data_IF_229731161039
#
_entry.id   IF_229731161039
#
_cell.length_a   1.000
_cell.length_b   1.000
_cell.length_c   1.000
_cell.angle_alpha   90.00
_cell.angle_beta   90.00
_cell.angle_gamma   90.00
#
_symmetry.space_group_name_H-M   'P 1'
#
loop_
_entity.id
_entity.type
_entity.pdbx_description
1 polymer ?
#
# COMPACT_ATOMS: atom_id res chain seq x y z
N UNK A 1 13.70 38.46 5.47
CA UNK A 1 14.43 37.28 5.34
C UNK A 1 13.90 36.96 3.78
N UNK A 2 15.39 36.93 3.08
CA UNK A 2 14.81 36.80 1.71
C UNK A 2 15.00 35.02 0.97
N UNK A 3 13.94 35.11 0.48
CA UNK A 3 13.30 34.31 -0.65
C UNK A 3 14.63 33.91 -1.51
N UNK A 4 16.00 33.50 -1.33
CA UNK A 4 16.84 33.80 -2.04
C UNK A 4 16.44 32.61 -3.32
N UNK A 5 16.77 32.99 -4.58
CA UNK A 5 15.98 33.11 -5.76
C UNK A 5 16.96 31.13 -6.34
N UNK A 6 16.22 30.60 -6.25
CA UNK A 6 16.34 29.15 -6.15
C UNK A 6 17.94 29.06 -7.66
N UNK A 7 18.65 28.26 -7.19
CA UNK A 7 20.24 28.17 -7.77
C UNK A 7 19.94 27.43 -9.14
N UNK A 8 20.65 28.24 -10.34
CA UNK A 8 20.28 28.05 -12.01
C UNK A 8 20.60 26.41 -11.82
N UNK A 9 19.66 25.68 -13.07
CA UNK A 9 20.00 24.60 -13.40
C UNK A 9 21.50 24.17 -13.35
N UNK A 10 21.93 22.95 -12.93
CA UNK A 10 23.33 22.86 -12.72
C UNK A 10 23.73 21.97 -13.57
N UNK A 11 24.70 22.65 -14.21
CA UNK A 11 25.10 21.62 -15.42
C UNK A 11 25.64 20.05 -15.28
N UNK A 12 25.00 19.00 -15.98
CA UNK A 12 25.32 17.96 -15.39
C UNK A 12 24.46 17.05 -13.90
N UNK A 13 23.64 17.96 -13.98
CA UNK A 13 22.75 17.50 -13.30
C UNK A 13 21.73 16.77 -13.83
N UNK A 14 21.49 15.32 -12.91
CA UNK A 14 20.61 14.25 -13.39
C UNK A 14 18.92 15.23 -13.05
N UNK A 15 18.82 15.82 -12.15
CA UNK A 15 16.93 16.38 -12.49
C UNK A 15 17.54 17.74 -13.42
N UNK A 16 16.18 18.18 -13.08
CA UNK A 16 16.02 19.00 -14.21
C UNK A 16 16.11 20.54 -13.92
N UNK A 17 16.20 20.53 -12.42
CA UNK A 17 16.36 21.38 -11.04
C UNK A 17 17.91 21.54 -10.23
N UNK A 18 18.51 21.82 -9.64
CA UNK A 18 19.20 21.95 -8.36
C UNK A 18 18.57 20.80 -7.44
N UNK A 19 18.83 20.24 -6.83
CA UNK A 19 18.55 19.61 -5.76
C UNK A 19 18.62 19.95 -4.43
N UNK A 20 17.55 20.07 -3.51
CA UNK A 20 17.23 20.49 -2.50
C UNK A 20 18.23 19.69 -1.26
N UNK A 21 19.06 20.18 -0.52
CA UNK A 21 20.08 19.69 0.20
C UNK A 21 19.53 19.41 1.65
N UNK A 22 18.54 20.39 2.02
CA UNK A 22 18.20 19.93 3.50
C UNK A 22 16.74 18.90 3.46
N UNK A 23 15.58 19.40 2.60
CA UNK A 23 14.64 18.65 2.46
C UNK A 23 14.51 17.19 2.48
N UNK A 24 15.82 16.51 1.62
CA UNK A 24 15.88 14.95 1.68
C UNK A 24 16.20 14.52 3.10
N UNK A 25 17.02 15.23 4.31
CA UNK A 25 17.82 14.80 5.26
C UNK A 25 16.46 14.86 6.16
N UNK A 26 15.96 16.10 6.25
CA UNK A 26 14.62 15.99 7.48
C UNK A 26 13.62 14.64 6.71
N UNK A 27 13.01 14.57 5.57
CA UNK A 27 12.21 13.02 5.14
C UNK A 27 13.27 12.56 5.47
N UNK A 28 14.56 12.08 5.45
CA UNK A 28 14.83 11.01 5.92
C UNK A 28 14.69 10.24 7.33
N UNK A 29 15.30 11.20 8.03
CA UNK A 29 15.08 11.56 9.66
C UNK A 29 13.37 10.91 10.19
N UNK A 30 12.73 12.07 9.52
CA UNK A 30 11.23 11.54 9.54
C UNK A 30 10.99 9.98 9.42
N UNK A 31 11.04 9.55 8.08
CA UNK A 31 10.07 7.85 8.26
C UNK A 31 11.42 7.78 8.68
N UNK A 32 12.58 7.65 9.33
CA UNK A 32 13.54 6.79 10.50
C UNK A 32 13.05 6.50 11.29
N UNK A 33 12.02 7.80 11.89
CA UNK A 33 11.80 7.73 13.12
C UNK A 33 10.63 6.87 13.25
N UNK A 34 9.53 7.41 12.74
CA UNK A 34 8.02 6.79 11.90
C UNK A 34 8.29 5.22 12.24
N UNK A 35 9.09 4.52 11.30
CA UNK A 35 9.99 3.27 11.29
C UNK A 35 9.92 2.39 12.23
N UNK A 36 11.17 3.52 13.49
CA UNK A 36 11.22 2.78 15.12
C UNK A 36 9.70 2.67 15.49
N UNK A 37 9.07 4.09 15.37
CA UNK A 37 7.53 4.20 16.06
C UNK A 37 7.24 2.63 15.90
N UNK A 38 6.26 1.79 14.39
CA UNK A 38 6.02 0.61 13.48
C UNK A 38 6.18 0.04 14.50
N UNK A 39 8.20 -0.31 14.47
CA UNK A 39 8.66 -1.10 14.90
C UNK A 39 8.52 -1.55 16.24
N UNK A 40 8.31 -0.80 17.56
CA UNK A 40 7.97 -0.72 18.53
C UNK A 40 6.49 -1.52 18.75
N UNK A 41 5.50 -0.44 17.47
CA UNK A 41 4.27 -1.15 17.51
C UNK A 41 3.97 -2.01 16.78
N UNK A 42 4.52 -2.74 16.37
CA UNK A 42 4.41 -4.40 15.97
C UNK A 42 5.21 -5.33 17.17
N UNK A 43 6.21 -4.78 17.97
CA UNK A 43 6.26 -5.76 19.06
C UNK A 43 5.33 -5.54 20.64
N UNK A 44 4.84 -4.53 20.34
CA UNK A 44 3.60 -4.25 21.78
C UNK A 44 2.74 -4.95 21.43
N UNK A 45 1.84 -5.23 20.13
CA UNK A 45 1.01 -5.04 19.57
C UNK A 45 0.71 -7.10 19.12
N UNK A 46 1.80 -7.29 18.99
CA UNK A 46 2.37 -8.53 17.94
C UNK A 46 1.79 -8.89 17.36
N UNK A 47 1.60 -7.78 16.07
CA UNK A 47 1.00 -7.97 14.95
C UNK A 47 1.96 -7.43 13.47
N UNK A 48 3.66 -8.14 14.17
CA UNK A 48 4.17 -8.00 12.30
C UNK A 48 3.67 -9.13 11.37
N UNK A 49 2.72 -10.11 11.92
CA UNK A 49 2.24 -10.60 10.16
C UNK A 49 1.25 -9.68 10.01
N UNK A 50 0.28 -8.33 10.13
CA UNK A 50 -0.47 -7.37 9.20
C UNK A 50 0.56 -6.08 9.28
N UNK A 51 0.58 -5.74 10.11
CA UNK A 51 1.65 -4.48 10.26
C UNK A 51 3.34 -4.51 10.32
N UNK A 52 3.90 -5.59 10.21
CA UNK A 52 5.24 -5.81 9.69
C UNK A 52 5.75 -5.44 8.18
N UNK A 53 4.87 -4.84 7.35
CA UNK A 53 5.19 -4.23 6.32
C UNK A 53 5.33 -2.90 6.78
N UNK A 54 4.80 -2.14 7.16
CA UNK A 54 4.76 -0.51 7.86
C UNK A 54 6.67 -0.19 8.31
N UNK A 55 7.01 -1.11 9.08
CA UNK A 55 8.87 -0.26 9.44
C UNK A 55 9.60 -1.12 7.61
N UNK A 56 8.81 -1.83 7.15
CA UNK A 56 9.99 -2.10 5.96
C UNK A 56 9.72 -1.01 4.88
N UNK A 57 8.72 -0.31 4.54
CA UNK A 57 8.06 0.19 4.05
C UNK A 57 9.07 1.69 4.37
N UNK A 58 8.84 2.25 5.73
CA UNK A 58 9.12 3.05 6.14
C UNK A 58 10.50 3.02 6.15
N UNK A 59 11.90 1.62 6.33
CA UNK A 59 12.90 2.07 6.15
C UNK A 59 13.48 2.34 4.34
N UNK A 60 12.65 1.92 3.81
CA UNK A 60 12.96 2.04 1.91
C UNK A 60 12.73 3.37 1.63
N UNK A 61 12.10 4.08 2.05
CA UNK A 61 11.75 5.87 2.19
C UNK A 61 13.34 6.18 2.66
N UNK A 62 13.73 5.78 4.14
CA UNK A 62 14.27 6.40 4.71
C UNK A 62 15.58 6.49 3.75
N UNK A 63 16.16 5.05 3.43
CA UNK A 63 17.13 4.75 2.49
C UNK A 63 16.92 5.42 1.28
N UNK A 64 15.79 5.43 0.21
CA UNK A 64 16.08 6.46 -0.72
C UNK A 64 16.05 8.07 -0.72
N UNK A 65 15.89 8.26 0.24
CA UNK A 65 15.89 10.15 0.81
C UNK A 65 17.44 10.44 1.29
N UNK A 66 18.31 9.50 1.90
CA UNK A 66 19.31 9.47 2.45
C UNK A 66 19.93 9.20 1.17
N UNK A 67 20.09 8.50 0.00
CA UNK A 67 20.02 8.48 -1.33
C UNK A 67 20.41 9.40 -2.24
N UNK A 68 18.99 10.27 -1.89
CA UNK A 68 18.89 10.98 -2.39
C UNK A 68 19.86 12.47 -1.91
N UNK A 69 19.75 12.54 -0.59
CA UNK A 69 20.75 13.43 0.22
C UNK A 69 21.99 13.33 -0.50
N UNK A 70 22.41 12.33 -0.55
CA UNK A 70 23.83 11.72 -1.15
C UNK A 70 24.20 12.66 -2.66
N UNK A 71 23.15 11.90 -3.20
CA UNK A 71 23.14 12.66 -4.38
C UNK A 71 22.92 14.35 -4.96
N UNK A 72 22.76 14.84 -3.66
CA UNK A 72 22.47 16.12 -3.41
C UNK A 72 23.42 17.19 -3.21
N UNK A 73 24.13 15.75 -2.36
CA UNK A 73 26.01 16.52 -1.75
C UNK A 73 26.95 16.35 -2.95
N UNK A 74 26.99 16.82 -4.01
CA UNK A 74 28.10 16.70 -4.99
C UNK A 74 28.33 15.45 -5.74
N UNK A 75 26.73 14.56 -5.76
CA UNK A 75 27.06 13.32 -6.75
C UNK A 75 25.61 13.51 -7.80
N UNK A 76 25.45 14.36 -8.08
CA UNK A 76 24.18 15.11 -8.95
C UNK A 76 24.35 14.35 -10.74
N UNK A 77 25.47 14.11 -10.41
CA UNK A 77 25.97 13.34 -12.39
C UNK A 77 26.00 11.76 -11.98
N UNK A 78 25.53 11.17 -10.73
CA UNK A 78 26.28 9.77 -10.59
C UNK A 78 24.53 9.26 -10.91
N UNK A 79 24.54 8.39 -11.81
CA UNK A 79 23.51 7.62 -12.84
C UNK A 79 23.35 6.78 -11.35
N UNK A 80 23.96 5.79 -10.86
CA UNK A 80 23.75 5.04 -10.05
C UNK A 80 22.99 5.36 -8.59
N UNK A 81 23.28 6.56 -8.25
CA UNK A 81 22.89 7.17 -6.86
C UNK A 81 21.55 7.45 -7.15
N UNK A 82 20.99 8.80 -8.24
CA UNK A 82 19.71 8.90 -8.73
C UNK A 82 18.99 7.19 -9.16
N UNK A 83 19.14 6.41 -9.66
CA UNK A 83 18.41 5.43 -9.42
C UNK A 83 18.32 4.78 -8.55
N UNK A 84 19.05 4.72 -7.53
CA UNK A 84 18.86 3.91 -6.14
C UNK A 84 17.92 4.54 -5.15
N UNK A 85 18.10 6.06 -5.46
CA UNK A 85 16.93 6.86 -4.71
C UNK A 85 15.21 6.50 -5.59
N UNK A 86 15.60 6.83 -7.15
CA UNK A 86 14.23 6.72 -7.32
C UNK A 86 13.44 5.26 -7.22
N UNK A 87 14.42 4.27 -7.17
CA UNK A 87 13.68 3.03 -7.23
C UNK A 87 13.28 2.92 -5.71
N UNK A 88 13.67 3.27 -5.08
CA UNK A 88 13.13 2.89 -3.45
C UNK A 88 12.48 3.66 -3.31
N UNK A 89 12.07 5.06 -3.47
CA UNK A 89 11.44 5.86 -3.34
C UNK A 89 9.93 5.28 -4.53
N UNK A 90 10.11 4.66 -5.15
CA UNK A 90 9.06 3.52 -6.19
C UNK A 90 8.54 2.61 -5.49
N UNK A 91 9.48 1.96 -4.97
CA UNK A 91 9.01 0.77 -4.20
C UNK A 91 8.39 0.76 -2.58
N UNK A 92 8.59 1.87 -1.97
CA UNK A 92 8.21 2.22 -0.63
C UNK A 92 6.15 1.82 -0.44
N UNK A 93 5.93 3.16 -1.69
CA UNK A 93 4.09 3.33 -1.53
C UNK A 93 3.70 2.21 -1.67
N UNK A 94 4.03 1.20 -2.90
CA UNK A 94 3.12 -0.16 -2.67
C UNK A 94 3.30 -0.71 -1.72
N UNK A 95 4.65 -1.22 -0.72
CA UNK A 95 4.40 -1.90 0.41
C UNK A 95 4.05 -0.96 1.52
N UNK A 96 3.13 0.04 1.89
CA UNK A 96 2.51 0.59 2.53
C UNK A 96 1.19 -0.27 1.98
N UNK A 97 0.48 0.05 0.65
CA UNK A 97 -0.74 -0.68 0.62
C UNK A 97 -0.75 -2.14 0.47
N UNK A 98 0.52 -2.75 0.61
CA UNK A 98 0.82 -3.95 1.18
C UNK A 98 0.24 -4.38 2.89
N UNK A 99 0.61 -3.02 3.64
CA UNK A 99 -0.08 -3.84 4.81
C UNK A 99 -1.62 -2.60 5.01
N UNK A 100 -2.21 -2.18 4.01
CA UNK A 100 -3.59 -1.89 3.89
C UNK A 100 -4.06 -3.11 3.21
N UNK A 101 -3.60 -4.24 2.67
CA UNK A 101 -4.55 -5.26 2.09
C UNK A 101 -4.56 -6.54 3.71
N UNK A 102 -3.23 -6.18 3.97
CA UNK A 102 -3.38 -7.43 5.35
C UNK A 102 -4.07 -6.66 6.44
N UNK A 103 -4.56 -5.50 6.28
CA UNK A 103 -5.58 -4.79 7.91
C UNK A 103 -6.79 -4.57 7.14
N UNK A 104 -7.32 -4.85 5.42
CA UNK A 104 -8.87 -5.09 4.92
C UNK A 104 -8.83 -6.94 5.00
N UNK A 105 -7.99 -7.65 5.27
CA UNK A 105 -8.08 -9.19 5.21
C UNK A 105 -8.93 -9.43 6.81
N UNK A 106 -7.68 -8.42 8.12
CA UNK A 106 -8.18 -8.81 9.05
C UNK A 106 -9.66 -7.99 9.64
N UNK A 107 -9.99 -7.16 8.64
CA UNK A 107 -11.23 -6.46 9.12
C UNK A 107 -11.93 -7.79 8.37
N UNK A 108 -12.24 -8.24 7.17
CA UNK A 108 -12.97 -9.26 6.59
C UNK A 108 -12.96 -10.64 7.70
N UNK A 109 -11.69 -10.95 8.43
CA UNK A 109 -11.97 -12.22 9.26
C UNK A 109 -13.06 -11.58 10.58
N UNK A 110 -12.85 -10.87 10.72
CA UNK A 110 -13.75 -10.09 12.22
C UNK A 110 -15.08 -10.22 11.57
N UNK A 111 -15.28 -10.40 10.72
CA UNK A 111 -16.78 -10.32 9.65
C UNK A 111 -17.49 -11.26 8.59
N UNK A 112 -16.80 -12.13 8.74
CA UNK A 112 -16.43 -12.88 7.63
C UNK A 112 -18.02 -13.35 7.08
N UNK A 113 -19.51 -13.20 7.68
CA UNK A 113 -20.50 -13.28 6.79
C UNK A 113 -21.39 -11.88 5.53
N UNK A 114 -20.59 -10.85 5.52
CA UNK A 114 -20.29 -9.77 5.44
C UNK A 114 -19.29 -9.96 4.02
N UNK A 115 -18.32 -10.67 4.49
CA UNK A 115 -17.23 -10.71 3.40
C UNK A 115 -17.54 -10.62 1.42
N UNK A 116 -17.21 -10.26 1.30
CA UNK A 116 -17.59 -10.27 -0.48
C UNK A 116 -17.06 -11.33 -1.17
N UNK A 117 -15.43 -11.85 -0.43
CA UNK A 117 -14.39 -12.51 -0.46
C UNK A 117 -13.93 -13.48 0.48
N UNK A 118 -13.32 -14.58 -0.13
CA UNK A 118 -13.01 -15.16 1.56
C UNK A 118 -11.78 -13.84 2.10
N UNK A 119 -11.28 -13.71 3.09
CA UNK A 119 -10.55 -13.06 4.01
C UNK A 119 -8.88 -13.45 3.73
N UNK A 120 -8.90 -14.45 3.42
CA UNK A 120 -7.57 -14.72 3.45
C UNK A 120 -6.83 -14.86 1.83
N UNK A 121 -7.91 -14.95 1.05
CA UNK A 121 -7.85 -14.07 -0.42
C UNK A 121 -7.35 -12.96 -1.32
N UNK A 122 -8.03 -11.97 0.05
CA UNK A 122 -7.60 -10.44 -0.22
C UNK A 122 -5.86 -10.27 -0.49
N UNK A 123 -5.63 -10.76 1.01
CA UNK A 123 -4.37 -10.75 0.48
C UNK A 123 -3.36 -11.39 -0.35
N UNK A 124 -4.08 -12.50 -0.86
CA UNK A 124 -2.83 -13.39 -1.59
C UNK A 124 -3.08 -13.24 -3.29
N UNK A 125 -4.17 -12.64 -3.32
CA UNK A 125 -4.82 -12.09 -4.84
C UNK A 125 -3.89 -10.66 -4.81
N UNK A 126 -4.22 -9.24 -3.86
CA UNK A 126 -3.75 -7.97 -3.92
C UNK A 126 -2.58 -7.94 -3.43
N UNK A 127 -1.71 -8.98 -3.36
CA UNK A 127 -0.14 -9.08 -3.20
C UNK A 127 0.52 -9.39 -4.24
N UNK A 128 -0.56 -10.76 -4.56
CA UNK A 128 0.66 -11.30 -6.27
C UNK A 128 0.51 -10.50 -7.18
N UNK A 129 -0.67 -10.14 -7.52
CA UNK A 129 -1.10 -8.79 -8.64
C UNK A 129 0.09 -7.54 -8.48
N UNK A 130 0.22 -6.75 -7.06
CA UNK A 130 1.13 -6.33 -6.52
C UNK A 130 2.67 -6.33 -7.15
N UNK A 131 2.80 -7.53 -6.47
CA UNK A 131 4.77 -8.31 -6.92
C UNK A 131 4.59 -8.31 -8.31
N UNK A 132 3.47 -8.64 -9.32
CA UNK A 132 3.66 -8.58 -10.65
C UNK A 132 4.09 -7.23 -11.10
N UNK A 133 3.05 -6.59 -10.87
CA UNK A 133 3.12 -5.05 -10.94
C UNK A 133 4.55 -4.59 -11.09
N UNK A 134 5.31 -4.53 -9.64
CA UNK A 134 6.32 -4.21 -8.96
C UNK A 134 7.77 -4.86 -9.92
N UNK A 135 7.27 -6.05 -10.44
CA UNK A 135 8.53 -6.62 -11.37
C UNK A 135 8.33 -6.36 -12.30
N UNK A 136 7.16 -5.79 -13.27
CA UNK A 136 7.23 -4.76 -14.70
C UNK A 136 7.72 -3.55 -14.60
N UNK A 137 7.34 -3.16 -13.13
CA UNK A 137 8.06 -1.86 -12.41
C UNK A 137 9.56 -1.32 -12.62
N UNK A 138 10.00 -2.84 -11.53
CA UNK A 138 11.67 -3.20 -11.74
C UNK A 138 12.09 -3.31 -13.11
N UNK A 139 11.70 -4.02 -14.03
CA UNK A 139 12.16 -4.85 -15.29
C UNK A 139 12.23 -3.31 -16.18
N UNK A 140 11.13 -2.36 -16.16
CA UNK A 140 10.93 -1.08 -16.90
C UNK A 140 11.96 -0.28 -16.58
N UNK A 141 12.26 -0.41 -15.51
CA UNK A 141 12.84 1.01 -14.68
C UNK A 141 14.59 0.63 -14.84
N UNK A 142 14.67 -0.63 -15.02
CA UNK A 142 16.06 -1.62 -15.22
C UNK A 142 16.72 -0.83 -16.82
N UNK A 143 15.60 -1.14 -17.83
CA UNK A 143 15.60 -1.49 -19.56
C UNK A 143 16.01 0.57 -19.86
N UNK A 144 14.90 1.76 -18.88
CA UNK A 144 15.36 2.77 -19.46
C UNK A 144 16.55 3.19 -18.33
N UNK A 145 17.07 2.72 -17.81
CA UNK A 145 18.69 3.35 -16.79
C UNK A 145 19.36 2.73 -17.17
N UNK A 146 19.68 1.59 -18.41
CA UNK A 146 20.36 1.04 -18.95
C UNK A 146 21.26 2.08 -20.54
N UNK A 147 22.26 2.55 -20.16
CA UNK A 147 22.71 3.37 -20.99
C UNK A 147 23.41 2.44 -22.20
N UNK A 148 23.29 1.72 -21.91
CA UNK A 148 23.94 0.68 -23.39
C UNK A 148 22.60 -0.23 -24.26
N UNK A 149 21.20 0.23 -23.43
CA UNK A 149 20.10 -0.55 -24.24
C UNK A 149 20.01 0.46 -25.59
N UNK A 150 19.63 -0.64 -26.74
CA UNK A 150 18.79 0.04 -28.01
C UNK A 150 18.16 0.94 -27.38
N UNK A 151 17.75 1.98 -28.52
CA UNK A 151 16.62 2.85 -28.36
C UNK A 151 15.09 1.83 -28.63
N UNK A 152 15.38 0.55 -28.91
CA UNK A 152 13.59 0.09 -28.95
C UNK A 152 13.79 -0.47 -27.46
N UNK A 153 15.10 -1.31 -26.80
CA UNK A 153 14.65 -1.78 -25.13
C UNK A 153 14.29 -0.79 -24.28
N UNK A 154 14.71 0.70 -24.57
CA UNK A 154 14.47 1.51 -23.85
C UNK A 154 13.01 2.47 -23.82
N UNK A 155 12.64 2.12 -25.39
CA UNK A 155 10.96 2.31 -25.68
C UNK A 155 10.24 1.40 -24.76
N UNK A 156 10.68 0.01 -24.98
CA UNK A 156 10.13 -1.28 -24.06
C UNK A 156 9.98 -0.70 -22.81
N UNK A 157 10.83 -0.49 -22.04
CA UNK A 157 11.01 -0.23 -20.58
C UNK A 157 10.07 1.10 -20.28
N UNK A 158 10.07 2.35 -20.85
CA UNK A 158 8.89 3.19 -20.91
C UNK A 158 7.40 2.65 -20.92
N UNK A 159 7.21 1.96 -21.99
CA UNK A 159 5.85 1.24 -21.89
C UNK A 159 5.60 0.48 -20.72
N UNK A 160 6.66 -0.85 -20.22
CA UNK A 160 6.78 -1.07 -19.03
C UNK A 160 6.17 -0.17 -18.41
N UNK A 161 7.00 0.52 -17.89
CA UNK A 161 6.35 1.75 -16.65
C UNK A 161 5.76 2.79 -16.73
N UNK A 162 4.51 3.00 -17.88
CA UNK A 162 3.76 3.22 -18.21
C UNK A 162 2.68 2.39 -18.05
N UNK A 163 2.12 0.90 -18.57
CA UNK A 163 1.70 0.42 -17.75
C UNK A 163 1.69 -0.35 -16.27
N UNK A 164 2.81 -0.48 -15.97
CA UNK A 164 2.75 -0.75 -14.33
C UNK A 164 2.05 0.53 -13.84
N UNK A 165 1.96 1.86 -13.98
CA UNK A 165 1.69 3.01 -13.54
C UNK A 165 0.04 2.87 -13.13
N UNK A 166 -0.77 2.47 -14.35
CA UNK A 166 -1.79 2.37 -15.04
C UNK A 166 -2.43 1.22 -14.63
N UNK A 167 -1.70 -0.08 -13.80
CA UNK A 167 -2.46 -1.31 -13.24
C UNK A 167 -2.26 -0.98 -11.98
N UNK A 168 -0.97 -0.11 -11.67
CA UNK A 168 -0.95 0.18 -9.90
C UNK A 168 -2.05 1.00 -9.76
N UNK A 169 -3.10 2.07 -10.21
CA UNK A 169 -4.21 2.49 -10.11
C UNK A 169 -5.54 1.85 -10.50
N UNK A 170 -5.64 1.05 -11.29
CA UNK A 170 -6.59 -0.43 -11.64
C UNK A 170 -6.53 -1.30 -10.12
N UNK A 171 -5.73 -1.67 -9.49
CA UNK A 171 -5.23 -2.13 -8.32
C UNK A 171 -5.85 -1.37 -7.18
N UNK A 172 -5.26 0.02 -6.64
CA UNK A 172 -5.91 0.52 -6.16
C UNK A 172 -7.42 1.06 -5.98
N UNK A 173 -7.95 1.16 -7.00
CA UNK A 173 -9.83 1.12 -7.40
C UNK A 173 -10.51 -0.26 -7.02
N UNK A 174 -9.89 -1.48 -7.39
CA UNK A 174 -10.33 -2.69 -7.45
C UNK A 174 -10.63 -3.05 -5.74
N UNK A 175 -9.10 -2.63 -5.17
CA UNK A 175 -8.99 -2.70 -3.78
C UNK A 175 -10.30 -1.66 -3.01
N UNK A 176 -10.22 -0.63 -3.38
CA UNK A 176 -11.48 0.05 -2.38
C UNK A 176 -12.59 0.23 -2.78
N UNK A 177 -13.20 -0.55 -3.79
CA UNK A 177 -14.35 -0.99 -4.16
C UNK A 177 -14.64 -2.64 -3.20
N UNK A 178 -13.80 -3.38 -2.93
CA UNK A 178 -13.97 -3.94 -2.12
C UNK A 178 -14.26 -3.98 -0.76
N UNK A 179 -13.53 -3.08 0.29
CA UNK A 179 -13.92 -2.27 1.03
C UNK A 179 -15.26 -1.70 1.01
N UNK A 180 -15.54 -0.70 -0.09
CA UNK A 180 -16.45 -0.24 0.14
C UNK A 180 -17.99 -1.07 -0.33
N UNK A 181 -17.76 -2.24 -0.82
CA UNK A 181 -18.98 -3.46 -0.77
C UNK A 181 -18.60 -4.33 0.30
N UNK A 182 -17.64 -4.39 1.19
CA UNK A 182 -17.84 -4.46 2.51
C UNK A 182 -18.46 -4.08 3.61
N UNK A 183 -18.12 -2.63 3.68
CA UNK A 183 -18.68 -1.11 4.36
C UNK A 183 -19.97 -1.13 4.03
N UNK A 184 -20.71 -1.22 3.11
CA UNK A 184 -22.55 -1.36 2.18
C UNK A 184 -22.85 -2.73 3.06
N UNK A 185 -22.44 -3.43 2.93
CA UNK A 185 -22.93 -4.95 3.42
C UNK A 185 -23.26 -4.91 4.86
N UNK A 186 -21.78 -5.05 6.00
CA UNK A 186 -22.04 -4.31 6.97
C UNK A 186 -23.09 -3.29 7.45
N UNK A 187 -23.25 -2.17 6.81
CA UNK A 187 -24.30 -1.06 6.98
C UNK A 187 -25.28 -2.02 7.00
N UNK A 188 -25.94 -2.52 6.21
CA UNK A 188 -27.15 -3.00 5.80
C UNK A 188 -27.81 -4.09 6.66
N UNK A 189 -26.58 -4.74 7.07
CA UNK A 189 -26.50 -5.79 8.31
C UNK A 189 -26.52 -4.98 9.48
N UNK A 190 -26.39 -4.01 9.79
CA UNK A 190 -26.44 -3.07 11.25
C UNK A 190 -25.41 -3.50 12.14
N UNK A 191 -24.38 -4.33 11.83
CA UNK A 191 -23.01 -4.78 12.67
C UNK A 191 -21.94 -3.81 12.38
N UNK A 192 -22.17 -2.35 12.27
CA UNK A 192 -20.86 -1.66 11.89
C UNK A 192 -20.86 -1.09 13.54
N UNK A 193 -20.54 -1.72 14.10
CA UNK A 193 -19.38 -1.24 14.95
C UNK A 193 -18.89 0.28 15.17
N UNK A 194 -18.25 0.90 16.57
CA UNK A 194 -17.24 1.84 16.24
C UNK A 194 -16.18 1.74 16.02
N UNK A 195 -15.23 0.67 16.44
CA UNK A 195 -13.97 0.17 16.22
C UNK A 195 -13.96 -0.22 14.59
N UNK A 196 -14.73 -1.16 13.92
CA UNK A 196 -14.57 -0.93 12.66
C UNK A 196 -14.97 -0.19 11.62
N UNK A 197 -15.73 0.94 12.00
CA UNK A 197 -16.10 2.08 11.50
C UNK A 197 -14.29 3.32 11.20
N UNK A 198 -13.64 3.14 12.64
CA UNK A 198 -12.67 3.88 12.53
C UNK A 198 -11.19 2.87 11.87
N UNK A 199 -11.32 1.35 12.13
CA UNK A 199 -10.74 1.02 11.20
C UNK A 199 -10.79 0.66 9.70
N UNK A 200 -11.99 1.08 8.92
CA UNK A 200 -12.38 1.31 7.92
C UNK A 200 -11.68 2.33 7.28
N UNK A 201 -12.37 3.82 8.01
CA UNK A 201 -11.73 4.95 7.80
C UNK A 201 -10.31 5.16 8.01
N UNK A 202 -9.68 4.71 8.63
CA UNK A 202 -8.32 4.81 8.39
C UNK A 202 -7.65 4.09 7.65
N UNK A 203 -8.05 2.86 6.97
CA UNK A 203 -8.01 2.18 5.65
C UNK A 203 -8.27 3.30 4.43
N UNK A 204 -9.15 4.03 4.34
CA UNK A 204 -9.81 4.88 3.42
C UNK A 204 -8.94 5.83 3.75
N UNK A 205 -9.03 6.52 4.35
CA UNK A 205 -7.64 7.81 4.35
C UNK A 205 -6.55 7.44 3.62
N UNK A 206 -5.83 6.46 4.17
CA UNK A 206 -4.26 5.80 3.87
C UNK A 206 -4.41 5.71 2.56
N UNK A 207 -5.20 4.49 1.94
CA UNK A 207 -5.27 4.52 0.29
C UNK A 207 -5.77 5.57 -0.53
N UNK A 208 -6.19 6.59 -0.50
CA UNK A 208 -6.67 7.62 -1.07
C UNK A 208 -5.43 8.98 -0.97
N UNK A 209 -4.13 8.44 0.40
CA UNK A 209 -2.89 9.58 0.14
C UNK A 209 -2.28 8.65 -0.56
N UNK A 210 -2.27 7.34 -0.57
CA UNK A 210 -1.28 6.57 -1.78
C UNK A 210 -1.79 6.58 -3.01
N UNK A 211 -3.09 6.58 -3.31
CA UNK A 211 -3.84 7.12 -4.72
C UNK A 211 -3.26 8.29 -5.17
N UNK A 212 -3.68 9.59 -4.43
CA UNK A 212 -3.12 10.68 -4.94
C UNK A 212 -1.84 10.84 -5.18
N UNK A 213 -0.62 10.25 -4.49
CA UNK A 213 0.70 9.48 -5.16
C UNK A 213 1.26 8.91 -5.56
N UNK A 214 0.25 7.93 -6.49
CA UNK A 214 0.36 7.06 -7.44
C UNK A 214 -0.57 7.99 -8.58
N UNK A 215 -1.59 8.76 -8.54
CA UNK A 215 -2.03 9.99 -9.76
C UNK A 215 -0.57 10.74 -10.21
N UNK A 216 -0.01 11.46 -9.18
CA UNK A 216 0.85 12.15 -9.53
C UNK A 216 2.26 11.44 -10.27
N UNK A 217 2.18 10.45 -9.55
CA UNK A 217 3.48 9.19 -10.22
C UNK A 217 3.23 9.37 -11.64
N UNK A 218 1.70 8.76 -11.97
CA UNK A 218 1.70 8.82 -13.41
C UNK A 218 1.65 9.76 -14.05
N UNK A 219 0.85 10.97 -13.46
CA UNK A 219 1.40 12.24 -14.38
C UNK A 219 2.79 12.66 -15.07
N UNK A 220 3.45 13.08 -13.82
CA UNK A 220 4.30 13.11 -14.02
C UNK A 220 5.16 12.19 -14.55
N UNK A 221 5.32 10.86 -14.94
CA UNK A 221 5.98 9.93 -15.92
C UNK A 221 5.58 10.22 -17.30
N UNK A 222 4.15 10.11 -17.62
CA UNK A 222 3.64 10.50 -18.62
C UNK A 222 4.01 11.94 -19.21
N UNK A 223 4.42 12.80 -18.14
CA UNK A 223 5.01 14.15 -18.50
C UNK A 223 6.24 13.96 -19.56
N UNK A 224 7.32 13.68 -18.46
CA UNK A 224 8.34 13.10 -18.52
C UNK A 224 8.76 12.28 -19.95
N UNK A 225 7.64 11.48 -20.28
CA UNK A 225 7.84 10.69 -21.32
C UNK A 225 7.52 11.61 -23.10
N UNK A 226 5.97 12.34 -22.47
CA UNK A 226 5.81 13.13 -23.58
C UNK A 226 6.50 14.10 -24.35
N UNK A 227 7.56 14.41 -23.44
CA UNK A 227 8.60 15.63 -23.46
C UNK A 227 9.92 14.90 -24.80
N UNK A 228 10.15 13.42 -24.24
CA UNK A 228 10.86 12.97 -25.32
C UNK A 228 10.25 12.63 -26.71
N UNK A 229 8.88 12.46 -26.50
CA UNK A 229 8.22 12.08 -27.95
C UNK A 229 7.97 13.30 -28.85
N UNK A 230 7.78 14.17 -27.99
CA UNK A 230 6.81 15.52 -28.91
C UNK A 230 7.63 17.06 -29.03
N UNK A 231 8.54 16.89 -29.13
CA UNK A 231 9.32 18.11 -28.68
C UNK A 231 10.83 18.32 -28.86
N UNK A 232 11.96 19.43 -30.12
CA UNK A 232 11.25 20.48 -30.87
C UNK A 232 10.10 21.71 -30.39
N UNK A 233 9.76 21.64 -29.13
CA UNK A 233 9.13 22.44 -28.53
C UNK A 233 9.60 22.94 -26.66
N UNK A 234 9.97 23.85 -26.79
CA UNK A 234 10.52 24.61 -25.37
C UNK A 234 9.56 24.44 -24.17
N UNK A 235 8.42 23.97 -24.17
CA UNK A 235 8.32 23.76 -23.17
C UNK A 235 7.57 22.55 -22.16
N UNK A 236 8.93 22.54 -20.98
CA UNK A 236 8.95 21.27 -19.98
C UNK A 236 7.45 21.84 -19.05
N UNK A 237 6.66 20.43 -18.87
CA UNK A 237 5.75 20.89 -17.87
C UNK A 237 6.50 21.22 -16.55
N UNK A 238 5.56 22.42 -15.57
CA UNK A 238 6.21 23.06 -14.91
C UNK A 238 6.13 21.32 -13.64
N UNK A 239 5.28 20.79 -14.23
CA UNK A 239 5.62 19.44 -13.10
C UNK A 239 7.00 18.82 -12.82
N UNK A 240 7.44 18.99 -14.04
CA UNK A 240 9.33 18.11 -13.71
C UNK A 240 10.21 19.75 -13.86
N UNK A 241 9.70 20.94 -13.81
CA UNK A 241 10.61 22.13 -13.71
C UNK A 241 10.84 21.82 -12.27
N UNK A 242 9.23 22.10 -11.48
CA UNK A 242 9.58 22.54 -9.88
C UNK A 242 9.39 21.13 -9.04
N UNK A 243 10.95 21.27 -8.15
CA UNK A 243 10.83 20.32 -7.07
C UNK A 243 9.95 20.36 -6.04
N UNK A 244 9.19 21.48 -5.91
CA UNK A 244 8.25 21.15 -5.11
C UNK A 244 7.00 20.19 -4.86
N UNK A 245 6.54 20.10 -6.64
CA UNK A 245 5.52 18.74 -6.69
C UNK A 245 5.74 18.02 -5.71
N UNK A 246 7.16 17.00 -6.25
CA UNK A 246 7.43 15.98 -5.68
C UNK A 246 7.73 16.12 -4.45
N UNK A 247 7.74 17.06 -3.47
CA UNK A 247 8.25 17.19 -1.85
C UNK A 247 6.64 17.17 -1.71
N UNK A 248 5.40 17.77 -2.31
CA UNK A 248 3.95 17.55 -1.47
C UNK A 248 3.40 16.22 -1.89
N UNK A 249 3.49 15.81 -2.67
CA UNK A 249 3.15 14.58 -3.73
C UNK A 249 3.52 13.33 -3.79
N UNK A 250 4.83 13.15 -3.11
CA UNK A 250 5.67 11.99 -2.74
C UNK A 250 6.32 12.06 -1.20
N UNK A 251 6.60 12.90 -1.06
CA UNK A 251 7.10 12.93 0.09
C UNK A 251 6.20 13.25 1.51
N UNK A 252 5.45 14.65 1.65
CA UNK A 252 4.32 15.29 2.71
C UNK A 252 3.38 14.11 2.78
N UNK A 253 2.54 13.47 1.06
CA UNK A 253 1.70 12.68 1.25
C UNK A 253 1.57 11.71 1.67
N UNK A 254 2.91 10.73 1.50
CA UNK A 254 3.35 9.38 2.02
C UNK A 254 3.45 9.78 3.76
N UNK A 255 4.24 10.50 4.35
CA UNK A 255 4.20 10.77 5.29
C UNK A 255 3.36 11.20 6.06
N UNK A 256 2.23 11.89 6.21
CA UNK A 256 1.39 12.05 6.10
C UNK A 256 0.50 10.70 6.61
N UNK A 257 0.49 9.50 5.75
CA UNK A 257 0.26 8.15 5.49
C UNK A 257 0.93 7.44 6.43
N UNK A 258 2.22 7.30 6.74
CA UNK A 258 2.96 6.85 7.73
C UNK A 258 2.74 7.28 9.37
N UNK A 259 1.82 8.50 9.56
CA UNK A 259 1.84 9.46 10.77
C UNK A 259 0.61 8.77 11.31
N UNK A 260 -0.16 8.61 10.26
CA UNK A 260 -2.01 8.41 10.29
C UNK A 260 -1.83 6.69 10.81
N UNK A 261 -1.11 5.98 10.03
CA UNK A 261 -1.00 4.44 10.37
C UNK A 261 0.11 4.40 11.74
N UNK A 262 0.57 5.46 12.38
CA UNK A 262 1.62 5.18 13.43
C UNK A 262 0.12 5.78 14.65
N UNK A 263 -0.18 6.94 14.63
CA UNK A 263 -1.61 7.25 15.67
C UNK A 263 -2.55 6.53 15.68
N UNK A 264 -2.86 5.77 14.29
CA UNK A 264 -4.26 5.33 14.15
C UNK A 264 -3.94 3.73 13.78
N UNK A 265 -3.01 3.10 14.64
CA UNK A 265 -2.66 1.77 14.08
C UNK A 265 -3.70 0.79 14.11
N UNK A 266 -3.98 -0.06 13.12
CA UNK A 266 -5.11 -0.57 12.51
C UNK A 266 -5.06 -1.80 13.90
N UNK A 267 -4.65 -2.35 14.25
CA UNK A 267 -4.99 -3.34 15.54
C UNK A 267 -5.24 -2.80 17.22
N UNK A 268 -5.39 -1.50 17.10
CA UNK A 268 -6.03 -0.93 18.29
C UNK A 268 -7.34 -1.42 18.22
N UNK A 269 -7.96 -1.36 17.22
CA UNK A 269 -9.19 -1.72 16.79
C UNK A 269 -9.52 -3.40 16.41
N UNK A 270 -8.57 -4.20 15.91
CA UNK A 270 -8.54 -5.07 15.98
C UNK A 270 -8.56 -6.45 16.51
N UNK A 271 -9.49 -7.49 17.16
CA UNK A 271 -8.31 -8.62 17.91
C UNK A 271 -7.11 -9.44 16.75
N UNK A 272 -6.54 -9.94 18.24
CA UNK A 272 -5.28 -10.30 17.52
C UNK A 272 -5.39 -11.47 16.85
N UNK A 273 -6.43 -12.45 17.34
CA UNK A 273 -6.73 -13.54 16.61
C UNK A 273 -7.41 -13.87 15.32
N UNK A 274 -7.06 -14.49 14.60
CA UNK A 274 -7.70 -14.47 13.19
C UNK A 274 -8.85 -15.36 13.30
N UNK A 275 -8.94 -15.94 14.60
CA UNK A 275 -10.35 -16.98 15.04
C UNK A 275 -11.75 -16.18 15.82
N UNK A 276 -11.43 -15.22 15.86
CA UNK A 276 -12.39 -14.05 16.86
C UNK A 276 -12.82 -13.84 15.61
N UNK A 277 -14.57 -13.96 15.68
CA UNK A 277 -15.80 -12.91 14.71
C UNK A 277 -16.17 -12.22 15.72
N UNK A 278 -17.28 -11.12 15.03
CA UNK A 278 -18.12 -10.35 15.51
C UNK A 278 -19.69 -11.07 15.55
N UNK A 279 -20.33 -11.50 16.45
CA UNK A 279 -21.86 -12.70 16.52
C UNK A 279 -22.54 -11.26 15.05
N UNK A 280 -23.65 -11.58 15.11
CA UNK A 280 -24.48 -11.07 13.98
C UNK A 280 -25.32 -10.19 15.14
N UNK A 281 -25.30 -9.80 16.28
CA UNK A 281 -25.77 -8.80 17.11
C UNK A 281 -24.87 -7.66 16.84
N UNK A 282 -23.71 -7.60 16.54
CA UNK A 282 -22.71 -6.65 16.25
C UNK A 282 -22.20 -6.00 17.28
N UNK A 283 -22.06 -6.76 18.52
CA UNK A 283 -21.30 -6.54 19.91
C UNK A 283 -20.77 -7.65 20.35
N UNK A 284 -21.15 -8.88 20.21
CA UNK A 284 -20.55 -10.02 21.39
C UNK A 284 -19.22 -10.69 20.27
N UNK A 285 -18.11 -10.69 20.64
CA UNK A 285 -16.78 -11.75 19.58
C UNK A 285 -16.76 -12.96 20.39
N UNK A 286 -16.99 -13.67 19.29
CA UNK A 286 -16.89 -15.22 19.55
C UNK A 286 -15.58 -15.95 18.68
N UNK A 287 -14.89 -17.06 19.91
CA UNK A 287 -13.83 -17.90 18.84
C UNK A 287 -14.19 -18.68 18.11
N UNK A 288 -13.99 -18.54 16.96
CA UNK A 288 -14.75 -19.73 16.33
C UNK A 288 -12.76 -20.98 15.60
N UNK A 289 -13.36 -22.11 15.18
CA UNK A 289 -12.22 -22.90 14.80
C UNK A 289 -11.38 -22.38 13.81
N UNK A 290 -11.61 -21.08 13.40
CA UNK A 290 -10.71 -20.79 12.46
C UNK A 290 -10.95 -20.86 10.98
N UNK A 291 -10.59 -20.28 9.79
CA UNK A 291 -10.97 -19.71 8.25
C UNK A 291 -10.06 -20.31 7.30
N UNK A 292 -9.82 -21.81 7.41
CA UNK A 292 -8.46 -21.82 6.78
C UNK A 292 -8.98 -22.18 5.57
N UNK A 293 -8.42 -22.44 4.53
CA UNK A 293 -8.81 -22.66 3.47
C UNK A 293 -7.64 -23.50 2.75
N UNK A 294 -8.12 -24.48 2.61
CA UNK A 294 -7.74 -26.10 1.98
C UNK A 294 -7.22 -25.69 0.59
N UNK A 295 -6.85 -25.18 -0.17
CA UNK A 295 -6.98 -24.72 -1.32
C UNK A 295 -5.95 -24.28 -1.90
N UNK A 296 -4.79 -25.08 -2.65
CA UNK A 296 -3.43 -24.54 -3.18
C UNK A 296 -3.56 -23.09 -3.65
N UNK A 297 -2.47 -22.21 -3.21
CA UNK A 297 -2.11 -20.79 -3.04
C UNK A 297 -2.43 -20.81 -4.42
N UNK A 298 -2.18 -20.99 -5.76
CA UNK A 298 -2.17 -21.07 -6.97
C UNK A 298 -3.29 -20.69 -7.49
N UNK A 299 -4.58 -21.24 -7.15
CA UNK A 299 -5.45 -21.46 -7.55
C UNK A 299 -6.53 -20.46 -6.85
N UNK A 300 -6.10 -20.04 -5.58
CA UNK A 300 -6.83 -18.17 -4.84
C UNK A 300 -6.08 -17.31 -5.48
N UNK A 301 -4.88 -17.53 -6.37
CA UNK A 301 -4.47 -16.75 -6.62
C UNK A 301 -4.95 -16.30 -8.34
N UNK A 302 -5.42 -17.27 -9.05
CA UNK A 302 -6.36 -16.92 -10.01
C UNK A 302 -7.56 -16.81 -9.99
N UNK A 303 -8.48 -17.46 -9.18
CA UNK A 303 -9.99 -17.48 -9.09
C UNK A 303 -9.93 -16.79 -7.41
N UNK A 304 -10.17 -15.61 -7.07
CA UNK A 304 -10.10 -14.88 -5.83
C UNK A 304 -11.84 -14.90 -5.37
N UNK A 305 -12.56 -14.89 -6.54
CA UNK A 305 -14.32 -14.80 -5.95
C UNK A 305 -14.78 -16.41 -5.92
N UNK A 306 -13.99 -17.55 -6.12
CA UNK A 306 -14.16 -18.95 -6.33
C UNK A 306 -15.53 -18.78 -7.14
N UNK A 307 -15.16 -18.35 -8.41
CA UNK A 307 -16.39 -18.90 -9.85
C UNK A 307 -16.10 -20.09 -10.45
N UNK A 308 -14.86 -20.49 -10.35
CA UNK A 308 -14.18 -21.85 -10.78
C UNK A 308 -15.03 -22.87 -9.62
N UNK A 309 -14.85 -23.03 -8.34
CA UNK A 309 -15.47 -23.68 -7.86
C UNK A 309 -17.14 -23.46 -7.26
N UNK A 310 -17.90 -22.05 -7.51
CA UNK A 310 -19.34 -21.99 -7.58
C UNK A 310 -19.72 -22.84 -8.60
N UNK A 311 -18.96 -22.33 -9.95
CA UNK A 311 -19.38 -23.32 -11.32
C UNK A 311 -19.42 -24.92 -10.61
N UNK A 312 -18.67 -25.48 -10.54
CA UNK A 312 -18.47 -26.65 -10.21
C UNK A 312 -19.01 -27.33 -9.09
N UNK A 313 -19.27 -26.70 -8.36
CA UNK A 313 -20.28 -27.26 -6.66
C UNK A 313 -19.90 -27.73 -6.20
N UNK A 314 -18.36 -27.76 -5.86
CA UNK A 314 -17.60 -28.53 -4.89
C UNK A 314 -16.80 -27.98 -3.99
N UNK A 315 -17.57 -26.28 -3.63
CA UNK A 315 -16.90 -25.32 -2.83
C UNK A 315 -17.91 -24.38 -1.72
N UNK A 316 -19.02 -25.41 -1.56
CA UNK A 316 -19.72 -24.75 0.08
C UNK A 316 -18.75 -25.13 0.92
N UNK A 317 -18.08 -23.57 1.23
CA UNK A 317 -16.95 -23.87 2.26
C UNK A 317 -18.25 -23.63 3.36
N UNK A 318 -17.62 -24.15 4.74
CA UNK A 318 -18.51 -24.63 5.70
C UNK A 318 -18.62 -23.54 6.63
N UNK A 319 -19.57 -22.40 5.70
CA UNK A 319 -19.90 -21.50 7.07
C UNK A 319 -19.71 -21.50 8.31
N UNK A 320 -19.01 -21.23 9.34
CA UNK A 320 -19.16 -22.23 10.62
C UNK A 320 -19.52 -21.36 11.57
N UNK A 321 -20.35 -19.87 11.04
CA UNK A 321 -20.89 -19.10 10.94
C UNK A 321 -22.56 -18.92 11.08
N UNK A 322 -22.47 -20.00 10.55
CA UNK A 322 -24.17 -21.04 10.37
C UNK A 322 -24.59 -21.75 11.26
N UNK A 323 -23.56 -22.15 11.75
CA UNK A 323 -23.61 -23.83 12.90
C UNK A 323 -23.98 -23.42 14.10
N UNK A 324 -25.66 -23.18 14.20
CA UNK A 324 -26.22 -22.49 15.51
C UNK A 324 -25.88 -23.19 16.77
N UNK A 325 -25.03 -24.61 16.93
CA UNK A 325 -24.25 -25.25 17.94
C UNK A 325 -23.46 -24.57 18.73
N UNK A 326 -22.57 -23.54 18.01
CA UNK A 326 -21.31 -22.86 18.11
C UNK A 326 -22.28 -21.54 18.98
N UNK A 327 -23.02 -20.92 18.53
CA UNK A 327 -24.46 -19.75 19.31
C UNK A 327 -24.78 -20.32 20.34
N UNK A 328 -25.09 -21.38 20.76
CA UNK A 328 -26.28 -21.88 21.43
C UNK A 328 -24.81 -22.57 22.83
N UNK A 329 -23.12 -22.48 22.33
CA UNK A 329 -22.67 -23.28 23.29
C UNK A 329 -22.25 -22.02 24.52
N UNK A 330 -22.13 -20.91 23.21
CA UNK A 330 -21.85 -19.66 24.54
C UNK A 330 -22.69 -19.33 25.12
N UNK A 331 -23.74 -18.99 24.94
CA UNK A 331 -24.73 -19.05 25.85
C UNK A 331 -25.30 -19.85 26.91
N UNK A 332 -25.06 -21.30 26.97
CA UNK A 332 -24.99 -22.02 27.92
C UNK A 332 -23.57 -22.00 29.15
N UNK A 333 -22.68 -21.26 29.31
CA UNK A 333 -21.81 -20.76 30.01
C UNK A 333 -22.02 -20.16 31.60
N UNK A 334 -22.34 -20.56 31.92
CA UNK A 334 -22.32 -19.39 33.87
C UNK A 334 -20.89 -18.99 33.95
N UNK A 335 -20.80 -17.87 33.68
CA UNK A 335 -19.93 -16.82 34.27
C UNK A 335 -18.98 -17.49 35.50
N UNK A 336 -17.83 -17.85 35.90
CA UNK A 336 -17.11 -18.34 37.08
C UNK A 336 -17.82 -17.16 37.81
N UNK A 337 -18.33 -17.48 38.90
CA UNK A 337 -18.62 -16.69 40.23
C UNK A 337 -17.20 -16.40 40.94
N UNK A 338 -17.59 -15.04 41.07
CA UNK A 338 -16.48 -14.51 42.24
C UNK A 338 -16.75 -14.82 43.55
N UNK A 339 -15.35 -15.14 43.71
CA UNK A 339 -15.23 -15.14 45.06
C UNK A 339 -13.44 -14.24 45.39
#
# INVERSE_FOLDING_TARGET
MMLDKRSPYQEGSLWYYAPNQGAPISFAIMFAVSGMVHIYQCCQYKSWKVTGLLPWSALLFTAGFIMRTIGAFGQWGNVGIYIASTVLLLAAPPVYEGANYFTLGRILYYIPYHSPIHPGRVFTTFVAVGVVIEAITGNGAALVANSEATEGKRKTGEGLLKAALILQLVLMAAFVALAARFHYNCHRGGVLNGKIKRALYVLYCSCTLITVRTIYRTVEYFSATSLNIYSGGNQISPILKDEWFFWIFEAVVMYLNTILLNVCHPMQWLPRSNRIYLDRDGITEIEGPGYDDHRPVILTLIDPFDIVGLIKNKGKQEKYWEDETVSKLSKGSPGPSAV
#
